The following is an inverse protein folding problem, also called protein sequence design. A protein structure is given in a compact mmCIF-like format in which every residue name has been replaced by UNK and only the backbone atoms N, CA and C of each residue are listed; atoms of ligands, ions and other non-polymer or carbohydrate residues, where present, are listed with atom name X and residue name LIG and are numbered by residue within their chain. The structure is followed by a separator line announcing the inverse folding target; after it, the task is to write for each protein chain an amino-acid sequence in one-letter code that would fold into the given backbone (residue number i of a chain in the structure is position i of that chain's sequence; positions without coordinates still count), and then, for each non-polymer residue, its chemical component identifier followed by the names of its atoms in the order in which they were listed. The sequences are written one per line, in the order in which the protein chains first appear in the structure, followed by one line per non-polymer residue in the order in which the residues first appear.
data_IF_896442816417
#
_entry.id   IF_896442816417
#
_cell.length_a   1.000
_cell.length_b   1.000
_cell.length_c   1.000
_cell.angle_alpha   90.00
_cell.angle_beta   90.00
_cell.angle_gamma   90.00
#
_symmetry.space_group_name_H-M   'P 1'
#
loop_
_entity.id
_entity.type
_entity.pdbx_description
1 polymer ?
#
# COMPACT_ATOMS: atom_id res chain seq x y z
N UNK A 1 29.37 -6.51 -17.57
CA UNK A 1 28.58 -7.47 -18.07
C UNK A 1 27.65 -7.27 -16.27
N UNK A 2 26.70 -6.89 -16.39
CA UNK A 2 25.78 -6.23 -15.01
C UNK A 2 25.24 -7.96 -14.69
N UNK A 3 25.26 -8.33 -13.63
CA UNK A 3 24.66 -9.43 -12.74
C UNK A 3 23.18 -9.18 -12.15
N UNK A 4 22.20 -9.47 -13.02
CA UNK A 4 20.85 -9.41 -12.46
C UNK A 4 20.58 -9.97 -11.40
N UNK A 5 20.79 -9.99 -10.27
CA UNK A 5 19.92 -10.56 -9.61
C UNK A 5 18.37 -10.80 -9.12
N UNK A 6 17.97 -11.73 -9.70
CA UNK A 6 16.61 -11.83 -9.88
C UNK A 6 16.48 -12.38 -8.29
N UNK A 7 15.61 -10.77 -7.40
CA UNK A 7 15.25 -10.75 -6.18
C UNK A 7 13.83 -11.36 -6.46
N UNK A 8 13.85 -13.18 -5.92
CA UNK A 8 12.32 -13.55 -5.81
C UNK A 8 11.72 -13.75 -5.01
N UNK A 9 10.32 -14.39 -4.83
CA UNK A 9 10.44 -15.26 -3.42
C UNK A 9 10.96 -16.30 -2.98
N UNK A 10 10.75 -16.98 -1.88
CA UNK A 10 11.52 -18.21 -0.98
C UNK A 10 10.76 -19.12 -2.09
N UNK A 11 9.43 -19.04 -2.67
CA UNK A 11 8.84 -20.22 -3.61
C UNK A 11 9.37 -19.67 -5.09
N UNK A 12 10.10 -18.85 -5.43
CA UNK A 12 10.60 -18.68 -6.52
C UNK A 12 9.88 -17.53 -7.85
N UNK A 13 8.80 -16.93 -7.00
CA UNK A 13 7.62 -16.37 -7.47
C UNK A 13 8.52 -14.79 -7.66
N UNK A 14 7.48 -14.04 -8.40
CA UNK A 14 7.74 -12.99 -8.30
C UNK A 14 7.12 -12.21 -7.28
N UNK A 15 7.49 -11.09 -6.46
CA UNK A 15 7.06 -10.00 -6.14
C UNK A 15 6.12 -9.20 -6.64
N UNK A 16 4.82 -9.26 -5.78
CA UNK A 16 3.56 -7.99 -6.21
C UNK A 16 4.38 -6.75 -5.93
N UNK A 17 3.69 -5.95 -7.22
CA UNK A 17 4.43 -3.79 -6.66
C UNK A 17 4.45 -3.48 -5.51
N UNK A 18 3.08 -4.14 -4.82
CA UNK A 18 2.87 -3.42 -3.34
C UNK A 18 3.81 -3.96 -2.42
N UNK A 19 4.20 -5.19 -2.34
CA UNK A 19 5.56 -5.38 -1.42
C UNK A 19 6.52 -4.88 -1.79
N UNK A 20 7.31 -5.07 -3.02
CA UNK A 20 8.36 -3.84 -3.07
C UNK A 20 8.41 -2.80 -2.69
N UNK A 21 6.96 -1.77 -2.61
CA UNK A 21 6.88 -0.57 -2.11
C UNK A 21 7.00 -0.77 -0.40
N UNK A 22 6.11 -1.69 0.06
CA UNK A 22 6.24 -2.25 1.66
C UNK A 22 7.40 -2.06 2.66
N UNK A 23 8.31 -3.12 1.40
CA UNK A 23 9.68 -3.32 1.54
C UNK A 23 10.67 -1.60 2.02
N UNK A 24 10.42 -0.56 0.64
CA UNK A 24 11.06 0.71 0.87
C UNK A 24 10.46 1.42 2.29
N UNK A 25 8.91 1.00 2.64
CA UNK A 25 8.87 1.92 3.59
C UNK A 25 9.13 1.41 4.64
N UNK A 26 9.66 0.47 4.92
CA UNK A 26 10.30 -0.44 5.98
C UNK A 26 11.21 -0.26 6.27
N UNK A 27 12.23 -0.38 5.57
CA UNK A 27 13.52 0.38 5.24
C UNK A 27 13.85 2.21 5.32
N UNK A 28 12.57 2.58 5.15
CA UNK A 28 12.39 4.25 5.47
C UNK A 28 12.01 4.58 7.15
N UNK A 29 11.08 3.36 7.63
CA UNK A 29 11.00 3.16 8.89
C UNK A 29 12.57 3.00 9.71
N UNK A 30 13.12 2.31 9.30
CA UNK A 30 14.47 1.76 9.90
C UNK A 30 15.30 2.75 10.55
N UNK A 31 15.49 3.28 9.18
CA UNK A 31 16.78 4.65 8.42
C UNK A 31 15.88 5.76 9.59
N UNK A 32 14.98 6.05 9.53
CA UNK A 32 14.37 6.88 10.41
C UNK A 32 14.77 6.68 12.26
N UNK A 33 14.26 5.49 12.30
CA UNK A 33 14.70 5.12 13.66
C UNK A 33 16.51 5.54 14.04
N UNK A 34 17.28 4.83 12.96
CA UNK A 34 18.37 5.04 13.22
C UNK A 34 19.09 6.86 12.95
N UNK A 35 18.12 7.33 12.82
CA UNK A 35 18.89 8.95 12.75
C UNK A 35 19.88 9.28 11.57
N UNK A 36 19.12 8.41 10.36
CA UNK A 36 20.10 8.40 9.06
C UNK A 36 20.17 9.71 7.99
N UNK A 37 19.15 10.36 8.43
CA UNK A 37 18.83 12.03 7.77
C UNK A 37 18.50 11.46 6.39
N UNK A 38 18.55 10.50 5.68
CA UNK A 38 18.09 10.61 4.18
C UNK A 38 16.72 9.32 3.94
N UNK A 39 15.77 9.58 3.41
CA UNK A 39 14.99 8.54 3.08
C UNK A 39 14.75 7.97 1.45
N UNK A 40 14.53 6.47 1.57
CA UNK A 40 14.44 5.93 -0.23
C UNK A 40 13.19 6.47 -0.92
N UNK A 41 12.35 6.71 -0.10
CA UNK A 41 11.14 7.12 -0.76
C UNK A 41 11.44 8.76 -0.88
N UNK A 42 12.18 9.86 -0.84
CA UNK A 42 11.85 10.73 -1.14
C UNK A 42 13.14 11.23 -1.27
N UNK A 43 14.38 11.31 -0.55
CA UNK A 43 15.61 11.89 -0.56
C UNK A 43 16.27 11.43 -1.93
N UNK A 44 16.83 12.67 -2.79
CA UNK A 44 17.73 12.58 -3.74
C UNK A 44 19.18 11.51 -3.88
N UNK A 45 19.24 11.21 -3.17
CA UNK A 45 20.53 10.53 -2.57
C UNK A 45 19.98 9.05 -3.33
N UNK A 46 18.96 9.17 -3.26
CA UNK A 46 18.09 7.52 -3.40
C UNK A 46 17.20 7.43 -4.79
N UNK A 47 17.26 8.44 -5.75
CA UNK A 47 16.60 7.99 -6.76
C UNK A 47 16.73 7.44 -7.63
N UNK A 48 18.02 7.10 -8.37
CA UNK A 48 18.37 5.79 -9.07
C UNK A 48 17.84 4.49 -8.31
N UNK A 49 17.89 4.40 -7.46
CA UNK A 49 16.63 3.16 -6.64
C UNK A 49 15.42 3.26 -6.61
N UNK A 50 14.83 4.89 -6.40
CA UNK A 50 13.00 4.24 -7.10
C UNK A 50 13.34 4.38 -8.21
N UNK A 51 14.07 4.84 -9.11
CA UNK A 51 14.20 4.46 -10.50
C UNK A 51 14.12 2.79 -11.27
N UNK A 52 15.08 2.20 -10.60
CA UNK A 52 14.70 0.66 -10.71
C UNK A 52 13.99 -0.08 -10.09
N UNK A 53 13.73 0.66 -9.31
CA UNK A 53 12.57 -0.12 -8.43
C UNK A 53 10.69 0.40 -9.48
N UNK A 54 10.80 1.49 -9.56
CA UNK A 54 9.63 1.95 -10.75
C UNK A 54 9.61 1.28 -11.78
N UNK A 55 10.74 0.85 -12.75
CA UNK A 55 11.34 0.19 -14.04
C UNK A 55 10.65 -1.46 -13.79
N UNK A 56 11.39 -1.65 -12.35
CA UNK A 56 10.76 -3.13 -12.14
C UNK A 56 9.05 -3.40 -11.78
N UNK A 57 8.66 -2.66 -11.09
CA UNK A 57 6.91 -2.72 -10.97
C UNK A 57 6.27 -2.64 -12.01
N UNK A 58 6.47 -1.91 -13.33
CA UNK A 58 6.00 -2.22 -14.96
C UNK A 58 5.70 -3.14 -15.26
N UNK A 59 6.95 -4.30 -15.65
CA UNK A 59 6.57 -5.46 -16.27
C UNK A 59 5.77 -6.61 -14.63
N UNK A 60 5.88 -6.69 -13.51
CA UNK A 60 5.27 -7.02 -12.58
C UNK A 60 3.21 -6.60 -13.01
N UNK A 61 3.23 -5.21 -13.03
CA UNK A 61 1.78 -5.08 -13.29
C UNK A 61 1.04 -5.90 -14.79
N UNK A 62 2.32 -5.98 -15.45
CA UNK A 62 1.36 -6.23 -17.04
C UNK A 62 1.34 -8.13 -16.54
N UNK A 63 1.93 -8.61 -15.50
CA UNK A 63 2.29 -10.28 -15.46
C UNK A 63 0.35 -10.39 -14.27
N UNK A 64 0.11 -9.08 -14.55
CA UNK A 64 -1.40 -9.70 -13.36
C UNK A 64 -0.43 -9.72 -11.75
N UNK A 65 0.90 -9.53 -11.32
CA UNK A 65 0.81 -9.25 -10.19
C UNK A 65 1.04 -7.84 -9.36
N UNK A 66 0.12 -7.24 -9.88
CA UNK A 66 -0.61 -5.99 -9.65
C UNK A 66 -1.58 -6.09 -8.62
N UNK A 67 -2.00 -5.09 -7.93
CA UNK A 67 -3.36 -4.73 -7.08
C UNK A 67 -4.97 -5.17 -7.92
N UNK A 68 -4.93 -4.72 -9.21
CA UNK A 68 -5.91 -4.34 -10.29
C UNK A 68 -6.96 -5.49 -10.03
N UNK A 69 -6.67 -6.56 -10.38
CA UNK A 69 -7.42 -8.23 -9.65
C UNK A 69 -7.95 -8.29 -8.58
N UNK A 70 -7.11 -7.93 -7.69
CA UNK A 70 -7.52 -8.00 -6.12
C UNK A 70 -8.22 -6.73 -5.46
N UNK A 71 -8.86 -5.85 -6.32
CA UNK A 71 -9.47 -4.29 -6.07
C UNK A 71 -10.48 -4.80 -5.59
N UNK A 72 -11.22 -4.54 -3.93
CA UNK A 72 -12.16 -4.62 -3.60
C UNK A 72 -13.32 -4.10 -4.37
N UNK A 73 -14.30 -4.53 -4.76
CA UNK A 73 -15.32 -3.79 -5.19
C UNK A 73 -15.75 -2.56 -4.58
N UNK A 74 -15.95 -1.39 -5.17
CA UNK A 74 -16.48 0.09 -4.70
C UNK A 74 -17.91 -0.30 -3.97
N UNK A 75 -17.35 0.34 -2.64
CA UNK A 75 -19.29 -0.12 -1.63
C UNK A 75 -20.41 0.93 -1.96
N UNK A 76 -20.69 0.15 -2.64
CA UNK A 76 -22.09 1.07 -2.99
C UNK A 76 -22.80 1.99 -1.91
N UNK A 77 -23.86 2.32 -2.07
CA UNK A 77 -24.48 3.57 -0.85
C UNK A 77 -25.04 2.84 -0.07
N UNK A 78 -25.98 1.10 -0.69
CA UNK A 78 -26.89 0.64 -0.02
C UNK A 78 -26.06 -0.28 0.80
N UNK A 79 -24.60 -0.47 0.51
CA UNK A 79 -23.54 -1.39 1.41
C UNK A 79 -23.68 -0.50 2.72
N UNK A 80 -23.24 1.05 2.26
CA UNK A 80 -22.66 1.67 3.12
C UNK A 80 -23.63 2.59 4.43
N UNK A 81 -24.88 2.23 3.91
CA UNK A 81 -25.91 2.29 4.56
C UNK A 81 -26.92 0.79 5.43
N UNK A 82 -26.28 -0.10 4.44
CA UNK A 82 -26.78 -1.48 5.83
C UNK A 82 -25.46 -1.21 6.74
N UNK A 83 -24.58 -1.32 6.48
CA UNK A 83 -23.04 -0.78 7.28
C UNK A 83 -23.67 -0.03 8.70
N UNK A 84 -24.16 1.27 8.57
CA UNK A 84 -24.55 1.72 9.69
C UNK A 84 -25.91 1.03 10.75
N UNK A 85 -27.06 0.83 9.44
CA UNK A 85 -28.58 0.33 9.75
C UNK A 85 -27.87 -1.11 11.21
N UNK A 86 -26.73 -2.11 10.45
CA UNK A 86 -26.58 -3.22 11.19
C UNK A 86 -25.28 -2.68 12.52
N UNK A 87 -25.46 -1.28 12.51
CA UNK A 87 -24.48 -1.30 13.73
C UNK A 87 -22.79 -1.55 13.61
N UNK A 88 -22.06 -1.93 12.28
CA UNK A 88 -21.15 -1.86 12.16
C UNK A 88 -20.90 -0.44 12.19
N UNK A 89 -21.41 0.16 11.67
CA UNK A 89 -20.48 1.58 11.43
C UNK A 89 -21.94 2.23 12.43
N UNK A 90 -21.34 3.61 13.17
CA UNK A 90 -22.08 4.59 13.89
C UNK A 90 -21.36 4.79 15.81
N UNK A 91 -22.10 5.50 16.39
CA UNK A 91 -21.67 6.79 17.45
C UNK A 91 -22.22 5.82 18.29
N UNK A 92 -22.35 4.54 18.33
CA UNK A 92 -23.58 3.50 19.51
C UNK A 92 -22.33 3.08 20.69
N UNK A 93 -20.77 2.97 20.52
CA UNK A 93 -20.18 2.57 21.53
C UNK A 93 -18.33 3.27 20.76
N UNK A 94 -17.53 2.63 21.73
CA UNK A 94 -16.02 3.04 21.59
C UNK A 94 -15.81 2.60 19.79
N UNK A 95 -15.93 0.98 19.68
CA UNK A 95 -15.41 0.17 18.69
C UNK A 95 -16.37 0.79 17.70
N UNK A 96 -17.40 1.09 17.32
CA UNK A 96 -18.45 1.17 16.11
C UNK A 96 -17.71 2.80 15.55
N UNK A 97 -17.75 3.47 16.74
CA UNK A 97 -17.01 4.89 17.12
C UNK A 97 -15.98 4.90 16.17
N UNK A 98 -14.90 4.42 16.60
CA UNK A 98 -13.31 3.93 15.80
C UNK A 98 -13.28 3.35 14.28
N UNK A 99 -14.34 2.26 14.01
CA UNK A 99 -14.61 1.58 12.93
C UNK A 99 -15.24 3.18 11.98
N UNK A 100 -16.07 3.76 12.32
CA UNK A 100 -16.86 4.66 11.36
C UNK A 100 -15.26 5.81 11.54
N UNK A 101 -14.48 6.09 12.31
CA UNK A 101 -13.59 6.99 11.57
C UNK A 101 -12.59 6.61 10.83
N UNK A 102 -12.20 5.21 11.40
CA UNK A 102 -11.58 4.48 10.35
C UNK A 102 -11.95 4.79 9.00
N UNK A 103 -13.17 4.17 8.89
CA UNK A 103 -14.35 4.03 7.46
C UNK A 103 -13.88 5.60 6.85
N UNK A 104 -14.13 6.69 7.61
CA UNK A 104 -14.43 7.55 7.13
C UNK A 104 -12.68 8.42 6.39
N UNK A 105 -12.18 7.82 7.05
CA UNK A 105 -10.78 8.57 6.72
C UNK A 105 -10.19 7.65 5.89
N UNK A 106 -10.64 6.52 5.06
CA UNK A 106 -10.03 5.98 4.37
C UNK A 106 -11.07 6.50 3.16
N UNK A 107 -12.25 6.53 3.25
CA UNK A 107 -13.14 7.04 2.24
C UNK A 107 -13.06 8.59 2.16
N UNK A 108 -13.01 9.54 2.87
CA UNK A 108 -12.33 11.02 2.18
C UNK A 108 -11.31 10.75 1.67
N UNK A 109 -10.05 10.08 2.38
CA UNK A 109 -8.53 9.99 1.73
C UNK A 109 -9.12 9.35 -0.12
N UNK A 110 -9.74 8.75 -0.50
CA UNK A 110 -10.36 7.93 -1.77
C UNK A 110 -10.96 9.08 -2.53
N UNK A 111 -11.67 9.97 -2.27
CA UNK A 111 -12.65 10.76 -2.83
C UNK A 111 -11.86 12.32 -2.82
N UNK A 112 -10.85 12.68 -2.32
CA UNK A 112 -10.45 14.15 -2.04
C UNK A 112 -9.15 13.99 -2.63
N UNK A 113 -8.64 13.27 -3.62
CA UNK A 113 -7.33 13.28 -4.02
C UNK A 113 -7.51 12.94 -5.49
#
# INVERSE_FOLDING_TARGET
MSVHFSVRKTDGEEYEPSSLRDMMCTYDRILRSDNYGYEISKSVEFAKTRDVLNAKQIPLNKMGKGNGEKRAETLTYDDIEAMFRTGQLGLSNPTTLLHTLCFLTQYILAYVV
#
